data_IF_122905854231
#
_entry.id   IF_122905854231
#
_cell.length_a   1.000
_cell.length_b   1.000
_cell.length_c   1.000
_cell.angle_alpha   90.00
_cell.angle_beta   90.00
_cell.angle_gamma   90.00
#
_symmetry.space_group_name_H-M   'P 1'
#
loop_
_entity.id
_entity.type
_entity.pdbx_description
1 polymer ?
#
# COMPACT_ATOMS: atom_id res chain seq x y z
N UNK A 1 9.39 -10.15 27.22
CA UNK A 1 9.08 -9.52 25.90
C UNK A 1 7.89 -8.94 26.44
N UNK A 2 7.43 -7.20 26.38
CA UNK A 2 6.74 -6.87 26.69
C UNK A 2 6.29 -5.58 25.80
N UNK A 3 4.89 -4.97 25.40
CA UNK A 3 4.64 -3.91 24.54
C UNK A 3 4.56 -3.29 25.06
N UNK A 4 4.59 -1.83 24.68
CA UNK A 4 4.32 -0.54 25.22
C UNK A 4 3.00 -0.05 24.41
N UNK A 5 2.90 0.16 26.35
CA UNK A 5 1.04 0.03 26.36
C UNK A 5 1.08 1.63 25.69
N UNK A 6 1.66 2.73 25.28
CA UNK A 6 1.29 4.23 24.23
C UNK A 6 1.55 3.29 23.09
N UNK A 7 2.25 2.53 22.93
CA UNK A 7 2.12 1.80 21.41
C UNK A 7 1.32 1.06 21.06
N UNK A 8 1.03 0.31 22.18
CA UNK A 8 -0.58 -0.18 21.60
C UNK A 8 -1.69 0.45 21.09
N UNK A 9 -1.91 1.85 21.86
CA UNK A 9 -2.62 2.42 21.70
C UNK A 9 -2.56 3.39 20.03
N UNK A 10 -0.84 3.73 19.79
CA UNK A 10 -0.55 4.58 18.64
C UNK A 10 -0.86 3.40 17.33
N UNK A 11 -0.56 1.93 17.67
CA UNK A 11 -0.90 1.03 16.71
C UNK A 11 -2.78 0.75 16.25
N UNK A 12 -3.48 0.84 17.57
CA UNK A 12 -5.05 0.36 17.08
C UNK A 12 -5.75 1.95 16.47
N UNK A 13 -5.00 3.10 17.19
CA UNK A 13 -5.69 4.12 16.13
C UNK A 13 -4.72 4.22 14.76
N UNK A 14 -3.33 3.80 14.32
CA UNK A 14 -3.76 4.48 12.97
C UNK A 14 -3.91 3.17 12.41
N UNK A 15 -4.22 1.75 12.98
CA UNK A 15 -5.13 0.54 12.01
C UNK A 15 -6.12 0.82 12.41
N UNK A 16 -6.87 1.83 12.60
CA UNK A 16 -8.45 2.16 12.75
C UNK A 16 -8.48 3.52 11.12
N UNK A 17 -7.74 4.41 11.74
CA UNK A 17 -7.47 5.42 10.54
C UNK A 17 -7.31 5.10 9.21
N UNK A 18 -6.67 3.71 8.73
CA UNK A 18 -6.32 2.81 7.75
C UNK A 18 -7.63 2.75 6.68
N UNK A 19 -8.72 2.36 7.75
CA UNK A 19 -9.90 1.85 6.88
C UNK A 19 -10.49 3.00 6.58
N UNK A 20 -10.43 4.44 6.75
CA UNK A 20 -11.23 5.25 6.55
C UNK A 20 -10.90 5.48 5.05
N UNK A 21 -12.83 5.82 4.41
CA UNK A 21 -13.09 5.63 2.94
C UNK A 21 -11.78 6.42 2.38
N UNK A 22 -12.37 5.33 1.29
CA UNK A 22 -10.98 5.41 -0.26
C UNK A 22 -12.14 5.02 -1.31
N UNK A 23 -12.18 5.53 -2.54
CA UNK A 23 -12.85 5.60 -3.64
C UNK A 23 -12.75 4.47 -4.85
N UNK A 24 -11.22 3.98 -3.81
CA UNK A 24 -10.88 2.45 -4.34
C UNK A 24 -11.37 1.13 -3.80
N UNK A 25 -12.16 0.44 -4.67
CA UNK A 25 -12.39 -1.19 -4.08
C UNK A 25 -11.19 -1.34 -3.40
N UNK A 26 -11.16 -2.09 -1.96
CA UNK A 26 -9.66 -2.72 -1.30
C UNK A 26 -10.48 -4.20 -1.22
N UNK A 27 -9.62 -5.01 -1.91
CA UNK A 27 -9.59 -6.08 -1.27
C UNK A 27 -9.20 -6.40 0.10
N UNK A 28 -9.56 -7.55 1.16
CA UNK A 28 -9.26 -7.71 2.15
C UNK A 28 -7.53 -8.48 2.27
N UNK A 29 -6.95 -8.39 1.72
CA UNK A 29 -5.56 -8.68 1.44
C UNK A 29 -5.13 -7.07 1.79
N UNK A 30 -5.32 -6.35 0.81
CA UNK A 30 -4.94 -5.12 0.69
C UNK A 30 -5.05 -4.20 1.51
N UNK A 31 -6.35 -4.19 2.30
CA UNK A 31 -6.47 -3.50 3.22
C UNK A 31 -6.11 -4.12 4.99
N UNK A 32 -5.50 -5.71 4.71
CA UNK A 32 -4.94 -6.08 5.71
C UNK A 32 -3.51 -5.67 5.87
N UNK A 33 -2.78 -5.53 4.81
CA UNK A 33 -1.64 -5.15 4.42
C UNK A 33 -1.23 -3.64 5.58
N UNK A 34 -2.14 -2.50 4.36
CA UNK A 34 -1.49 -1.23 4.88
C UNK A 34 -2.22 -0.92 6.22
N UNK A 35 -3.19 -2.01 6.50
CA UNK A 35 -3.58 -1.47 7.95
C UNK A 35 -2.16 -2.02 9.20
N UNK A 36 -1.83 -3.33 9.06
CA UNK A 36 -0.84 -3.83 9.43
C UNK A 36 1.01 -2.97 9.40
N UNK A 37 0.82 -2.12 8.63
CA UNK A 37 2.07 -1.69 8.50
C UNK A 37 1.61 -0.20 8.53
N UNK A 38 0.42 0.50 8.83
CA UNK A 38 0.48 1.53 9.63
C UNK A 38 0.46 1.70 11.50
N UNK A 39 -0.33 0.54 11.91
CA UNK A 39 -0.56 -0.46 12.89
C UNK A 39 1.04 0.00 13.54
N UNK A 40 2.24 -0.89 12.58
CA UNK A 40 3.90 -0.83 12.89
C UNK A 40 4.24 0.59 12.87
N UNK A 41 3.91 1.93 12.09
CA UNK A 41 4.18 2.92 12.09
C UNK A 41 3.71 3.65 13.50
N UNK A 42 2.12 3.66 14.18
CA UNK A 42 1.81 4.31 15.13
C UNK A 42 2.26 3.20 16.26
N UNK A 43 2.41 2.05 16.44
CA UNK A 43 3.25 1.33 17.42
C UNK A 43 4.35 2.49 17.84
N UNK A 44 5.49 2.44 16.67
CA UNK A 44 6.72 3.12 17.07
C UNK A 44 6.58 4.32 17.61
N UNK A 45 5.69 5.20 16.75
CA UNK A 45 5.78 6.95 17.66
C UNK A 45 4.85 6.84 18.77
N UNK A 46 4.14 5.52 18.91
CA UNK A 46 3.39 5.65 20.34
C UNK A 46 4.21 5.26 21.16
N UNK A 47 5.21 4.30 21.11
CA UNK A 47 6.28 4.14 22.16
C UNK A 47 7.64 5.29 22.26
N UNK A 48 7.81 5.77 21.27
CA UNK A 48 8.80 6.76 21.08
C UNK A 48 7.83 8.21 22.15
N UNK A 49 6.86 8.65 21.64
CA UNK A 49 6.15 9.41 22.78
C UNK A 49 5.85 9.20 24.14
N UNK A 50 5.73 8.18 24.52
CA UNK A 50 5.72 7.16 25.64
C UNK A 50 6.81 7.28 26.48
N UNK A 51 8.14 7.04 25.67
CA UNK A 51 9.80 6.84 26.24
C UNK A 51 9.63 8.72 26.33
N UNK A 52 9.60 9.50 25.48
CA UNK A 52 10.21 10.89 25.80
C UNK A 52 9.19 11.43 26.73
N UNK A 53 7.81 11.08 27.00
CA UNK A 53 6.99 11.59 28.59
C UNK A 53 7.35 11.15 29.54
N UNK A 54 7.49 9.91 29.94
CA UNK A 54 8.31 9.29 30.83
C UNK A 54 9.86 9.90 31.06
N UNK A 55 10.72 10.12 30.43
CA UNK A 55 12.34 10.80 30.16
C UNK A 55 11.49 12.33 30.67
N UNK A 56 10.54 13.18 30.37
CA UNK A 56 10.75 14.60 31.05
C UNK A 56 10.13 14.65 32.46
N UNK A 57 8.96 13.44 33.17
CA UNK A 57 8.26 13.27 34.29
C UNK A 57 8.92 13.06 34.90
N UNK A 58 10.41 12.28 34.53
CA UNK A 58 11.14 11.71 35.65
C UNK A 58 10.29 10.58 36.44
N UNK A 59 9.27 10.00 35.61
CA UNK A 59 8.82 9.00 36.37
C UNK A 59 9.52 7.39 35.88
N UNK A 60 9.59 7.05 37.37
CA UNK A 60 10.52 5.25 36.90
C UNK A 60 9.68 4.78 36.15
N UNK A 61 10.33 3.60 35.45
CA UNK A 61 9.30 2.68 34.72
C UNK A 61 8.87 1.78 35.40
N UNK A 62 7.81 2.09 36.21
CA UNK A 62 6.80 1.61 36.52
C UNK A 62 6.35 0.30 35.57
N UNK A 63 6.21 -0.78 35.67
CA UNK A 63 6.16 -1.85 34.73
C UNK A 63 4.60 -1.52 34.50
N UNK A 64 4.41 -1.24 33.22
CA UNK A 64 2.92 -0.97 32.79
C UNK A 64 2.14 -1.75 33.13
N UNK A 65 1.59 -1.71 33.98
CA UNK A 65 0.44 -2.49 35.14
C UNK A 65 -0.19 -3.47 33.92
N UNK A 66 0.08 -4.81 34.24
CA UNK A 66 -0.28 -5.74 33.08
C UNK A 66 -1.44 -5.99 32.67
N UNK A 67 -2.49 -5.39 34.07
CA UNK A 67 -4.07 -5.14 33.92
C UNK A 67 -4.15 -3.59 32.50
N UNK A 68 -3.38 -2.66 32.61
CA UNK A 68 -3.10 -1.67 32.24
C UNK A 68 -2.59 -1.63 30.15
N UNK A 69 -1.98 -2.86 30.28
CA UNK A 69 -1.71 -3.87 29.02
C UNK A 69 -2.85 -4.58 28.62
N UNK A 70 -3.33 -5.12 29.35
CA UNK A 70 -4.34 -5.76 28.84
C UNK A 70 -5.81 -5.26 28.62
N UNK A 71 -6.32 -4.27 29.31
CA UNK A 71 -6.93 -3.11 28.87
C UNK A 71 -6.70 -2.35 27.42
N UNK A 72 -5.41 -2.14 27.36
CA UNK A 72 -5.13 -1.65 26.00
C UNK A 72 -5.28 -2.69 24.80
N UNK A 73 -4.81 -3.84 25.17
CA UNK A 73 -5.00 -4.85 24.16
C UNK A 73 -6.73 -4.98 23.69
N UNK A 74 -7.76 -5.27 24.59
CA UNK A 74 -8.72 -5.33 24.79
C UNK A 74 -9.36 -4.22 24.05
N UNK A 75 -8.96 -2.99 24.52
CA UNK A 75 -9.77 -1.80 23.96
C UNK A 75 -9.41 -1.61 22.38
N UNK A 76 -8.30 -1.84 21.80
CA UNK A 76 -6.92 -1.80 20.78
C UNK A 76 -8.14 -2.57 19.70
N UNK A 77 -8.31 -4.07 20.13
CA UNK A 77 -8.21 -5.43 19.58
C UNK A 77 -10.46 -4.51 19.24
N UNK A 78 -10.26 -4.02 19.77
CA UNK A 78 -11.93 -4.03 19.92
C UNK A 78 -11.78 -2.58 19.32
N UNK A 79 -11.62 -1.47 19.21
CA UNK A 79 -11.49 -0.35 17.92
C UNK A 79 -10.79 -0.87 16.64
N UNK A 80 -9.86 -1.83 16.27
CA UNK A 80 -9.42 -2.03 15.03
C UNK A 80 -10.69 -3.13 14.72
N UNK A 81 -11.47 -3.67 15.05
CA UNK A 81 -12.66 -4.74 15.00
C UNK A 81 -13.90 -3.69 14.36
N UNK A 82 -13.96 -3.42 15.35
CA UNK A 82 -15.03 -1.70 15.08
C UNK A 82 -14.59 -1.11 13.75
N UNK A 83 -13.28 -0.68 13.39
CA UNK A 83 -13.27 0.16 12.46
C UNK A 83 -13.31 -1.26 10.94
N UNK A 84 -12.81 -2.15 11.32
CA UNK A 84 -12.66 -2.97 9.79
C UNK A 84 -14.38 -3.44 9.46
N UNK A 85 -14.98 -3.46 10.58
CA UNK A 85 -16.60 -3.95 10.31
C UNK A 85 -17.37 -2.56 9.61
N UNK A 86 -16.39 -1.26 10.13
CA UNK A 86 -17.21 -0.19 9.46
C UNK A 86 -16.68 0.26 8.11
N UNK A 87 -15.46 0.00 7.77
CA UNK A 87 -15.05 -0.50 5.97
C UNK A 87 -15.82 -1.51 5.39
N UNK A 88 -15.60 -2.99 6.46
CA UNK A 88 -17.01 -3.64 5.51
C UNK A 88 -18.03 -2.75 4.66
N UNK A 89 -18.67 -2.28 5.84
CA UNK A 89 -19.71 -1.56 5.44
C UNK A 89 -19.86 -0.40 4.08
N UNK A 90 -18.67 0.45 4.17
CA UNK A 90 -18.42 1.08 3.14
C UNK A 90 -18.15 0.52 1.52
N UNK A 91 -17.23 -0.56 1.81
CA UNK A 91 -17.13 -1.38 0.82
C UNK A 91 -18.25 -2.01 0.44
N UNK A 92 -18.89 -2.44 0.53
CA UNK A 92 -20.36 -2.99 0.41
C UNK A 92 -21.34 -1.62 -0.10
N UNK A 93 -21.41 -0.47 0.16
CA UNK A 93 -22.21 1.01 0.00
C UNK A 93 -21.11 1.20 -1.83
N UNK A 94 -20.05 1.30 -1.45
CA UNK A 94 -19.10 1.25 -2.66
C UNK A 94 -19.36 0.36 -3.67
N UNK A 95 -19.63 -0.85 -3.65
CA UNK A 95 -19.99 -2.33 -4.28
C UNK A 95 -21.23 -1.66 -5.28
N UNK A 96 -22.45 -1.80 -4.47
CA UNK A 96 -23.50 -1.46 -4.66
C UNK A 96 -23.61 0.24 -6.03
N UNK A 97 -22.89 1.21 -5.96
CA UNK A 97 -22.77 2.11 -6.52
C UNK A 97 -21.96 2.05 -7.76
N UNK A 98 -20.70 0.95 -7.68
CA UNK A 98 -19.87 0.37 -8.90
C UNK A 98 -20.28 -0.70 -9.78
N UNK A 99 -21.51 -1.13 -9.10
CA UNK A 99 -21.40 -2.60 -9.41
C UNK A 99 -20.87 -3.71 -9.26
N UNK A 100 -19.68 -3.61 -8.80
CA UNK A 100 -19.02 -4.27 -8.37
C UNK A 100 -19.55 -5.85 -7.51
N UNK A 101 -18.47 -6.79 -7.22
CA UNK A 101 -19.15 -7.93 -6.53
C UNK A 101 -19.21 -6.99 -4.67
N UNK A 102 -20.04 -7.21 -3.71
CA UNK A 102 -20.19 -7.15 -2.55
C UNK A 102 -18.72 -7.68 -2.38
N UNK A 103 -18.33 -7.03 -0.62
CA UNK A 103 -17.10 -7.69 0.19
C UNK A 103 -17.55 -8.86 1.10
N UNK A 104 -16.93 -10.07 0.64
CA UNK A 104 -17.82 -11.64 0.96
C UNK A 104 -17.55 -11.80 2.77
N UNK A 105 -18.11 -12.02 3.09
CA UNK A 105 -18.41 -12.82 4.44
C UNK A 105 -16.90 -12.90 5.39
N UNK A 106 -16.18 -13.40 4.84
CA UNK A 106 -14.66 -13.55 5.32
C UNK A 106 -14.00 -12.19 5.22
N UNK A 107 -14.32 -10.71 4.39
CA UNK A 107 -13.21 -9.80 3.97
C UNK A 107 -12.47 -9.41 5.30
N UNK A 108 -13.29 -9.04 6.96
CA UNK A 108 -12.74 -8.36 7.71
C UNK A 108 -11.60 -9.64 8.75
N UNK A 109 -11.89 -10.92 8.58
CA UNK A 109 -11.15 -12.08 8.76
C UNK A 109 -9.70 -12.05 8.48
N UNK A 110 -10.24 -11.82 7.26
CA UNK A 110 -8.55 -12.23 6.34
C UNK A 110 -7.89 -10.70 6.59
N UNK A 111 -8.62 -9.27 6.58
CA UNK A 111 -7.76 -8.16 6.74
C UNK A 111 -7.70 -8.23 8.32
N UNK A 112 -8.14 -8.46 9.21
CA UNK A 112 -7.55 -9.24 10.55
C UNK A 112 -5.87 -10.06 10.47
N UNK A 113 -6.23 -10.97 9.77
CA UNK A 113 -5.20 -11.90 9.99
C UNK A 113 -4.22 -11.20 9.23
N UNK A 114 -4.08 -10.95 8.33
CA UNK A 114 -2.96 -10.62 7.35
C UNK A 114 -2.34 -8.98 8.19
N UNK A 115 -3.29 -8.13 8.23
CA UNK A 115 -2.67 -7.18 9.44
C UNK A 115 -2.05 -7.04 10.58
N UNK A 116 -2.20 -7.81 11.37
CA UNK A 116 -1.75 -8.52 12.61
C UNK A 116 -0.57 -9.46 12.38
N UNK A 117 -0.83 -10.23 11.29
CA UNK A 117 0.55 -10.68 10.72
C UNK A 117 1.69 -10.02 10.44
N UNK A 118 1.50 -8.89 9.27
CA UNK A 118 2.27 -8.13 8.96
C UNK A 118 2.44 -7.28 10.27
N UNK A 119 1.63 -6.22 11.03
CA UNK A 119 2.07 -5.49 12.30
C UNK A 119 3.06 -6.52 13.40
N UNK A 120 2.85 -8.06 13.37
CA UNK A 120 4.00 -9.04 14.24
C UNK A 120 5.60 -8.89 13.69
N UNK A 121 5.26 -9.30 12.21
CA UNK A 121 6.57 -9.21 10.99
C UNK A 121 7.45 -7.86 11.39
N UNK A 122 6.96 -6.55 11.20
CA UNK A 122 7.27 -5.33 11.09
C UNK A 122 8.04 -4.97 12.63
N UNK A 123 7.14 -5.55 13.69
CA UNK A 123 7.75 -5.23 14.58
C UNK A 123 8.98 -5.90 15.57
N UNK A 124 8.42 -7.32 15.43
CA UNK A 124 9.31 -8.34 15.34
C UNK A 124 11.00 -7.88 14.69
N UNK A 125 10.65 -7.37 13.49
CA UNK A 125 12.28 -6.78 12.56
C UNK A 125 12.64 -5.57 13.24
N UNK A 126 11.93 -4.57 13.68
CA UNK A 126 12.31 -3.48 14.81
C UNK A 126 13.33 -4.21 15.71
N UNK A 127 12.52 -4.99 16.09
CA UNK A 127 13.10 -5.43 17.36
C UNK A 127 14.66 -5.88 17.55
N UNK A 128 14.74 -6.78 16.05
CA UNK A 128 15.44 -7.67 15.79
C UNK A 128 16.65 -6.57 15.39
N UNK A 129 16.36 -5.56 14.71
CA UNK A 129 17.45 -4.38 14.64
C UNK A 129 17.83 -3.98 15.92
N UNK A 130 16.78 -3.54 16.80
CA UNK A 130 17.29 -3.00 18.36
C UNK A 130 18.54 -3.75 18.85
N UNK A 131 18.10 -4.96 18.88
CA UNK A 131 18.72 -6.17 19.76
C UNK A 131 20.19 -5.97 19.34
N UNK A 132 20.58 -6.16 17.72
CA UNK A 132 21.59 -5.85 17.28
C UNK A 132 22.54 -4.83 17.48
N UNK A 133 22.09 -3.85 17.44
CA UNK A 133 22.58 -2.59 17.85
C UNK A 133 22.64 -2.41 19.25
N UNK A 134 21.98 -3.03 20.46
CA UNK A 134 22.60 -2.79 21.85
C UNK A 134 23.47 -3.93 21.88
N UNK A 135 23.83 -4.80 21.06
CA UNK A 135 24.71 -5.78 21.14
C UNK A 135 26.01 -5.40 21.17
N UNK A 136 25.78 -5.22 19.67
CA UNK A 136 27.39 -3.78 19.27
C UNK A 136 27.32 -3.01 20.41
N UNK A 137 26.57 -2.12 20.90
CA UNK A 137 26.68 -0.46 21.69
C UNK A 137 27.05 -1.15 23.36
N UNK A 138 27.10 -2.69 23.66
CA UNK A 138 27.32 -3.52 24.62
C UNK A 138 29.10 -3.75 24.60
N UNK A 139 29.30 -4.15 23.43
CA UNK A 139 30.85 -4.63 22.78
C UNK A 139 31.43 -3.27 22.77
N UNK A 140 31.06 -2.21 22.50
CA UNK A 140 31.59 -1.04 21.99
C UNK A 140 32.21 -0.26 23.96
N UNK A 141 31.35 -0.12 24.56
CA UNK A 141 30.88 0.00 25.83
C UNK A 141 32.57 -0.50 26.47
N UNK A 142 32.86 -1.59 26.53
CA UNK A 142 34.09 -1.55 26.70
C UNK A 142 35.58 -1.25 26.39
N UNK A 143 34.90 -0.24 24.91
CA UNK A 143 36.05 0.30 24.67
C UNK A 143 36.17 2.03 24.50
N UNK A 144 34.57 2.67 24.79
CA UNK A 144 34.30 3.95 24.61
C UNK A 144 33.34 4.27 25.87
N UNK A 145 33.54 5.47 26.08
CA UNK A 145 32.31 6.18 26.99
C UNK A 145 31.08 6.37 26.65
N UNK A 146 30.23 5.82 27.81
CA UNK A 146 28.90 5.59 27.82
C UNK A 146 27.70 6.96 26.58
N UNK A 147 28.44 7.84 26.73
CA UNK A 147 28.06 9.25 25.55
C UNK A 147 28.26 9.14 24.02
N UNK A 148 29.12 8.41 24.06
CA UNK A 148 29.75 7.80 22.26
C UNK A 148 29.20 6.52 21.86
N UNK A 149 28.67 5.39 23.17
CA UNK A 149 28.13 4.57 23.06
C UNK A 149 26.46 4.82 22.71
N UNK A 150 25.74 5.62 23.29
CA UNK A 150 24.71 6.03 23.14
C UNK A 150 24.38 6.63 21.17
N UNK A 151 25.01 7.66 21.66
CA UNK A 151 25.19 8.47 19.99
C UNK A 151 25.87 7.35 18.79
N UNK A 152 26.36 6.66 19.20
CA UNK A 152 26.58 5.60 18.05
C UNK A 152 25.02 4.76 17.39
N UNK A 153 24.38 4.60 18.65
CA UNK A 153 23.71 3.55 18.62
C UNK A 153 22.27 4.61 17.65
N UNK A 154 22.36 5.50 18.63
CA UNK A 154 21.42 6.76 17.56
C UNK A 154 21.92 6.63 16.03
N UNK A 155 22.93 7.30 15.86
CA UNK A 155 23.31 7.23 14.74
C UNK A 155 22.88 6.12 13.45
N UNK A 156 23.46 4.83 14.36
CA UNK A 156 23.20 4.03 13.40
C UNK A 156 22.05 3.38 13.22
N UNK A 157 20.91 3.42 13.79
CA UNK A 157 19.20 3.30 14.29
C UNK A 157 19.12 4.19 13.21
N UNK A 158 19.21 5.04 12.69
CA UNK A 158 18.63 6.50 11.87
C UNK A 158 19.21 6.26 10.26
N UNK A 159 20.73 5.98 10.48
CA UNK A 159 21.00 5.23 9.78
C UNK A 159 20.41 3.68 8.79
N UNK A 160 20.15 3.13 9.77
CA UNK A 160 19.38 1.59 9.23
C UNK A 160 17.76 2.11 8.83
N UNK A 161 17.20 3.01 9.55
CA UNK A 161 15.68 3.32 9.18
C UNK A 161 15.98 4.34 7.84
N UNK A 162 16.93 4.95 7.48
CA UNK A 162 16.87 5.49 6.48
C UNK A 162 16.95 5.06 5.02
N UNK A 163 18.40 3.54 5.29
CA UNK A 163 18.69 2.81 4.42
C UNK A 163 17.42 1.87 4.05
N UNK A 164 16.55 1.69 5.60
CA UNK A 164 15.13 0.66 5.05
C UNK A 164 14.40 1.46 4.28
N UNK A 165 13.91 2.72 4.33
CA UNK A 165 13.30 3.78 3.80
C UNK A 165 13.24 3.70 2.65
N UNK A 166 14.76 3.95 2.11
CA UNK A 166 15.14 3.95 0.06
C UNK A 166 15.14 3.05 -0.38
N UNK A 167 15.60 1.30 0.27
CA UNK A 167 15.37 0.25 -0.39
C UNK A 167 14.50 -0.73 0.01
N UNK A 168 14.00 -0.33 0.69
CA UNK A 168 12.32 -1.84 0.71
C UNK A 168 12.03 -1.45 -0.04
N UNK A 169 10.95 -0.29 -0.51
CA UNK A 169 10.10 -0.65 -1.89
C UNK A 169 10.82 -0.76 -2.76
N UNK A 170 11.82 -0.79 -3.22
CA UNK A 170 12.66 -1.14 -4.41
C UNK A 170 12.77 -2.61 -4.25
N UNK A 171 12.73 -2.96 -2.84
CA UNK A 171 13.48 -4.00 -2.84
C UNK A 171 12.24 -5.54 -2.79
N UNK A 172 11.27 -5.08 -2.24
CA UNK A 172 9.55 -5.30 -2.29
C UNK A 172 8.89 -5.62 -3.30
N UNK A 173 9.42 -4.71 -4.16
CA UNK A 173 8.95 -4.22 -5.95
C UNK A 173 9.30 -5.70 -6.16
N UNK A 174 10.77 -5.36 -6.73
CA UNK A 174 11.61 -6.37 -7.27
C UNK A 174 11.15 -7.90 -6.73
N UNK A 175 10.92 -8.44 -5.42
CA UNK A 175 10.62 -9.63 -5.01
C UNK A 175 9.71 -10.30 -5.10
N UNK A 176 8.35 -8.89 -5.00
CA UNK A 176 7.12 -9.65 -5.43
C UNK A 176 6.55 -9.34 -7.01
N UNK A 177 7.57 -8.69 -7.54
CA UNK A 177 7.22 -8.73 -9.19
C UNK A 177 6.87 -10.15 -10.05
N UNK A 178 7.27 -11.08 -9.92
CA UNK A 178 6.99 -12.45 -10.69
C UNK A 178 5.41 -12.48 -9.91
N UNK A 179 4.90 -12.47 -8.88
CA UNK A 179 3.76 -12.47 -8.76
C UNK A 179 2.82 -11.69 -9.12
N UNK A 180 3.16 -9.94 -9.59
CA UNK A 180 2.74 -9.16 -10.13
C UNK A 180 2.28 -9.03 -11.59
N UNK A 181 3.50 -9.40 -12.15
CA UNK A 181 3.49 -10.05 -13.67
C UNK A 181 1.82 -11.14 -14.22
N UNK A 182 2.35 -12.20 -13.18
CA UNK A 182 1.54 -12.80 -13.06
C UNK A 182 -0.05 -12.70 -13.26
N UNK A 183 -0.46 -11.89 -12.26
CA UNK A 183 -1.82 -11.33 -12.16
C UNK A 183 -1.44 -10.35 -13.55
N UNK A 184 -1.07 -9.42 -13.63
CA UNK A 184 -1.05 -8.37 -15.00
C UNK A 184 -1.19 -9.12 -16.28
N UNK A 185 -0.40 -10.30 -16.37
CA UNK A 185 -0.47 -10.95 -17.49
C UNK A 185 -2.43 -11.85 -17.90
N UNK A 186 -3.34 -11.71 -16.86
CA UNK A 186 -4.66 -12.11 -17.18
C UNK A 186 -5.40 -10.59 -17.30
N UNK A 187 -6.21 -11.38 -19.03
CA UNK A 187 -7.06 -10.51 -18.71
C UNK A 187 -8.65 -10.43 -18.21
N UNK A 188 -9.35 -9.74 -17.95
CA UNK A 188 -10.47 -9.20 -17.41
C UNK A 188 -11.59 -10.50 -17.99
N UNK A 189 -12.44 -10.99 -17.55
CA UNK A 189 -13.90 -11.38 -18.22
C UNK A 189 -14.55 -10.21 -19.10
N UNK A 190 -14.91 -10.72 -20.45
CA UNK A 190 -15.73 -9.63 -21.26
C UNK A 190 -14.64 -8.47 -22.16
N UNK A 191 -13.51 -8.34 -21.76
CA UNK A 191 -12.79 -7.86 -22.67
C UNK A 191 -11.43 -8.20 -23.40
N UNK A 192 -12.35 -8.09 -24.24
CA UNK A 192 -11.38 -8.09 -26.22
C UNK A 192 -10.57 -7.18 -27.10
N UNK A 193 -9.54 -7.38 -27.47
CA UNK A 193 -8.72 -6.62 -28.05
C UNK A 193 -9.53 -5.24 -28.77
N UNK A 194 -9.33 -4.36 -28.88
CA UNK A 194 -10.07 -3.04 -29.49
C UNK A 194 -10.20 -3.20 -30.89
N UNK A 195 -10.98 -2.85 -31.54
CA UNK A 195 -11.07 -3.01 -33.14
C UNK A 195 -10.92 -1.51 -33.79
N UNK A 196 -10.80 -0.68 -33.06
CA UNK A 196 -10.28 0.57 -33.22
C UNK A 196 -8.90 1.48 -33.52
N UNK A 197 -8.71 1.92 -34.49
CA UNK A 197 -7.03 1.94 -35.09
C UNK A 197 -6.68 3.50 -33.82
N UNK A 198 -7.57 4.24 -33.00
CA UNK A 198 -7.20 5.17 -32.55
C UNK A 198 -7.45 4.82 -30.40
N UNK A 199 -6.86 3.61 -30.88
CA UNK A 199 -6.52 2.75 -29.18
C UNK A 199 -5.59 2.12 -29.21
N UNK A 200 -4.85 2.30 -28.15
CA UNK A 200 -3.43 1.65 -28.18
C UNK A 200 -4.08 -0.10 -28.11
N UNK A 201 -3.24 -0.90 -28.45
CA UNK A 201 -3.60 -2.66 -28.45
C UNK A 201 -4.47 -2.87 -29.66
N UNK A 202 -4.85 -2.42 -30.14
CA UNK A 202 -5.81 -2.22 -31.14
C UNK A 202 -4.81 -2.33 -32.77
N UNK A 203 -5.44 -2.47 -34.23
CA UNK A 203 -4.49 -2.88 -35.29
C UNK A 203 -3.75 -0.98 -35.15
N UNK A 204 -2.65 -1.64 -35.80
CA UNK A 204 -1.37 -0.80 -36.35
C UNK A 204 -0.74 0.56 -35.12
N UNK A 205 -1.23 -0.14 -33.60
CA UNK A 205 -0.80 0.27 -32.43
C UNK A 205 0.86 -0.90 -32.26
N UNK A 206 2.01 -0.01 -32.10
CA UNK A 206 3.63 -0.25 -31.35
C UNK A 206 2.83 -1.26 -30.22
N UNK A 207 1.70 -1.11 -29.47
CA UNK A 207 1.93 -1.58 -28.30
C UNK A 207 1.04 -2.73 -28.39
N UNK A 208 1.76 -3.74 -27.90
CA UNK A 208 0.90 -5.44 -28.28
C UNK A 208 -0.30 -5.16 -27.08
N UNK A 209 -1.58 -6.00 -27.58
CA UNK A 209 -2.68 -5.90 -26.51
C UNK A 209 -2.25 -6.40 -25.58
N UNK A 210 -0.97 -7.64 -25.06
CA UNK A 210 -0.27 -8.01 -24.07
C UNK A 210 0.60 -7.45 -23.24
N UNK A 211 1.30 -6.76 -24.00
CA UNK A 211 2.31 -5.56 -22.93
C UNK A 211 1.21 -4.41 -22.14
N UNK A 212 -0.12 -3.96 -22.38
CA UNK A 212 -0.97 -3.46 -21.76
C UNK A 212 -1.18 -3.48 -20.24
N UNK A 213 -1.19 -5.00 -20.19
CA UNK A 213 -1.37 -5.65 -18.63
C UNK A 213 -2.95 -5.89 -18.72
N UNK A 214 -3.68 -6.06 -17.53
CA UNK A 214 -4.51 -6.38 -17.34
C UNK A 214 -5.35 -5.20 -16.97
N UNK A 215 -5.01 -4.65 -16.68
CA UNK A 215 -5.70 -2.98 -16.32
C UNK A 215 -5.88 -1.89 -17.59
N UNK A 216 -4.31 -2.19 -18.37
CA UNK A 216 -4.37 -1.33 -19.30
C UNK A 216 -5.84 -1.94 -20.25
N UNK A 217 -6.02 -3.59 -20.00
CA UNK A 217 -6.65 -3.99 -20.98
C UNK A 217 -8.31 -3.77 -20.92
N UNK A 218 -8.36 -3.59 -19.48
CA UNK A 218 -9.58 -3.18 -19.26
C UNK A 218 -10.22 -1.55 -19.38
N UNK A 219 -8.85 -0.71 -19.18
CA UNK A 219 -9.23 1.19 -19.63
C UNK A 219 -9.16 0.79 -20.96
N UNK A 220 -8.48 0.05 -22.27
CA UNK A 220 -8.45 0.46 -23.37
C UNK A 220 -10.04 -0.08 -23.66
N UNK A 221 -10.49 -1.13 -23.49
CA UNK A 221 -11.85 -1.85 -23.51
C UNK A 221 -13.10 -1.06 -23.10
N UNK A 222 -13.05 -0.27 -22.07
CA UNK A 222 -14.21 0.42 -21.48
C UNK A 222 -14.57 1.77 -22.98
N UNK A 223 -13.88 2.00 -23.94
CA UNK A 223 -13.79 3.04 -24.85
C UNK A 223 -14.92 3.02 -25.36
N UNK A 224 -15.58 3.68 -25.49
CA UNK A 224 -17.21 4.59 -25.60
C UNK A 224 -17.33 4.70 -27.37
N UNK A 225 -18.15 3.55 -27.44
CA UNK A 225 -18.78 3.97 -29.50
C UNK A 225 -18.79 5.01 -29.89
N UNK A 226 -18.39 5.75 -31.30
CA UNK A 226 -18.95 6.78 -31.26
C UNK A 226 -20.33 6.96 -31.92
N UNK A 227 -20.83 6.19 -32.21
CA UNK A 227 -22.20 5.65 -32.48
C UNK A 227 -22.97 6.02 -30.80
N UNK A 228 -22.67 5.62 -29.70
CA UNK A 228 -23.65 6.40 -28.69
C UNK A 228 -23.12 7.58 -27.87
N UNK A 229 -21.88 7.72 -28.43
CA UNK A 229 -21.36 9.61 -28.27
C UNK A 229 -21.99 10.37 -29.23
N UNK A 230 -22.42 10.22 -30.35
CA UNK A 230 -22.94 10.52 -31.54
C UNK A 230 -24.82 11.08 -30.50
N UNK A 231 -25.03 10.05 -30.33
CA UNK A 231 -26.40 9.58 -29.96
C UNK A 231 -26.62 10.40 -28.66
N UNK A 232 -25.78 10.54 -27.64
CA UNK A 232 -25.99 11.17 -26.61
C UNK A 232 -25.59 12.75 -26.47
N UNK A 233 -24.99 12.97 -27.43
CA UNK A 233 -24.97 14.14 -27.86
C UNK A 233 -25.54 15.01 -28.39
N UNK A 234 -26.19 14.17 -29.38
CA UNK A 234 -27.30 14.92 -30.93
C UNK A 234 -26.41 15.60 -31.78
N UNK A 235 -24.73 15.15 -31.66
CA UNK A 235 -23.78 16.20 -32.51
C UNK A 235 -22.43 14.96 -32.98
N UNK A 236 -22.37 15.34 -34.59
CA UNK A 236 -21.17 13.87 -34.61
C UNK A 236 -20.08 14.32 -34.38
N UNK A 237 -20.18 13.21 -33.41
CA UNK A 237 -18.76 12.86 -32.55
C UNK A 237 -17.63 11.68 -33.43
N UNK A 238 -16.28 12.39 -33.17
CA UNK A 238 -15.13 11.84 -33.36
C UNK A 238 -15.14 10.54 -32.82
N UNK A 239 -14.05 9.14 -33.48
CA UNK A 239 -13.49 8.15 -32.74
C UNK A 239 -13.18 8.65 -31.48
N UNK A 240 -13.31 8.38 -30.46
CA UNK A 240 -12.23 8.39 -29.06
C UNK A 240 -10.54 7.71 -28.85
N UNK A 241 -9.83 8.62 -28.28
CA UNK A 241 -8.29 8.28 -28.14
C UNK A 241 -8.46 7.19 -26.81
N UNK A 242 -7.70 6.48 -26.58
CA UNK A 242 -7.16 6.08 -25.38
C UNK A 242 -6.15 5.26 -25.76
N UNK A 243 -4.85 6.02 -24.38
CA UNK A 243 -3.65 5.59 -24.85
C UNK A 243 -3.10 5.25 -23.74
N UNK A 244 -2.68 3.77 -23.58
CA UNK A 244 -1.90 3.15 -22.80
C UNK A 244 -1.29 2.41 -22.50
N UNK A 245 0.43 2.62 -21.60
CA UNK A 245 1.45 2.49 -22.29
C UNK A 245 1.97 1.12 -20.80
N UNK A 246 1.27 -0.17 -21.15
CA UNK A 246 1.60 -1.08 -19.83
C UNK A 246 3.14 -1.18 -18.99
N UNK A 247 3.65 -1.89 -18.26
CA UNK A 247 4.91 -1.64 -17.55
C UNK A 247 5.82 -2.79 -18.27
N UNK A 248 5.70 -3.30 -19.17
CA UNK A 248 5.95 -4.31 -19.80
C UNK A 248 6.10 -4.01 -21.80
N UNK A 249 5.74 -2.74 -21.70
CA UNK A 249 5.61 -1.92 -23.34
C UNK A 249 6.97 -1.28 -23.91
N UNK A 250 8.10 -1.46 -22.06
CA UNK A 250 9.27 -0.92 -22.70
C UNK A 250 10.19 -0.93 -20.89
N UNK A 251 11.71 -0.93 -21.04
CA UNK A 251 12.10 -1.34 -19.96
C UNK A 251 11.88 -0.03 -19.28
N UNK A 252 12.45 0.90 -19.19
CA UNK A 252 12.35 2.21 -18.43
C UNK A 252 11.47 3.29 -18.52
N UNK A 253 10.79 4.12 -17.20
CA UNK A 253 9.45 5.20 -17.94
C UNK A 253 10.26 6.15 -18.56
N UNK A 254 11.08 6.46 -18.79
CA UNK A 254 11.20 7.41 -19.64
C UNK A 254 11.05 6.70 -21.59
N UNK A 255 11.13 5.71 -21.95
CA UNK A 255 10.62 5.12 -23.04
C UNK A 255 9.82 4.79 -23.02
N UNK A 256 8.43 4.16 -21.76
CA UNK A 256 7.17 3.99 -21.80
C UNK A 256 6.80 5.18 -22.12
N UNK A 257 7.18 6.39 -21.23
CA UNK A 257 6.66 7.93 -21.55
C UNK A 257 6.56 8.65 -22.98
N UNK A 258 7.67 7.87 -23.87
CA UNK A 258 8.10 8.14 -25.45
C UNK A 258 6.92 7.31 -25.88
N UNK A 259 6.62 6.29 -25.66
CA UNK A 259 5.62 5.48 -26.32
C UNK A 259 4.07 6.27 -26.12
N UNK A 260 3.58 6.32 -25.26
CA UNK A 260 2.44 7.47 -25.01
C UNK A 260 2.81 8.40 -26.24
N UNK A 261 4.09 9.23 -26.25
CA UNK A 261 3.85 10.08 -26.95
C UNK A 261 3.77 10.37 -28.65
N UNK A 262 4.78 8.97 -28.97
CA UNK A 262 4.26 8.06 -30.39
C UNK A 262 2.90 7.93 -30.60
N UNK A 263 1.95 7.46 -29.82
CA UNK A 263 0.55 6.73 -29.92
C UNK A 263 -0.24 7.93 -30.23
N UNK A 264 -0.23 9.05 -29.03
CA UNK A 264 -0.86 10.18 -29.35
C UNK A 264 -0.52 11.05 -30.73
N UNK A 265 0.56 10.84 -30.98
CA UNK A 265 1.37 12.04 -32.93
C UNK A 265 0.49 10.80 -33.94
N UNK A 266 0.41 9.41 -33.33
CA UNK A 266 -0.13 8.59 -34.43
C UNK A 266 -1.68 8.58 -34.26
N UNK A 267 -2.38 8.93 -33.60
CA UNK A 267 -3.63 9.34 -33.03
C UNK A 267 -3.77 10.45 -33.79
N UNK A 268 -2.98 11.35 -33.71
CA UNK A 268 -3.11 12.98 -34.13
C UNK A 268 -3.55 13.59 -33.21
N UNK A 269 -3.93 13.34 -31.88
CA UNK A 269 -4.50 13.52 -30.47
C UNK A 269 -4.08 15.01 -30.63
N UNK A 270 -3.01 15.51 -31.04
CA UNK A 270 -2.89 17.33 -31.23
C UNK A 270 -3.74 18.08 -31.86
N UNK A 271 -4.48 17.86 -32.52
CA UNK A 271 -4.85 18.28 -33.97
C UNK A 271 -6.16 18.28 -34.30
N UNK A 272 -7.15 17.59 -33.22
CA UNK A 272 -8.44 17.44 -33.38
C UNK A 272 -9.26 18.09 -31.95
#
# INVERSE_FOLDING_TARGET
MRFSFAGLIGAAAAAALSVVPSLIPRSSLIQGLIGGVLAAIGYGIGALVGWLVRRVRHQPDWRSDERARAVALLLGSATVTVALLAGRRWQADLAEITGVPAPGSIWVGIAGLVGLAVFIILVLAGRAVRWLVRRFDRGLRRFASPRVATASAVTVSVLVGALAVDRLPSALVTTLSPLFRSMNASTPTGVDPPTSTFVSGGPDSAISWQALGSQGRAFVAGVTPTAQLTSFSGRSAKDPIRVFVGIDSARTPDQRARLVVEELERFGAFDR
#
